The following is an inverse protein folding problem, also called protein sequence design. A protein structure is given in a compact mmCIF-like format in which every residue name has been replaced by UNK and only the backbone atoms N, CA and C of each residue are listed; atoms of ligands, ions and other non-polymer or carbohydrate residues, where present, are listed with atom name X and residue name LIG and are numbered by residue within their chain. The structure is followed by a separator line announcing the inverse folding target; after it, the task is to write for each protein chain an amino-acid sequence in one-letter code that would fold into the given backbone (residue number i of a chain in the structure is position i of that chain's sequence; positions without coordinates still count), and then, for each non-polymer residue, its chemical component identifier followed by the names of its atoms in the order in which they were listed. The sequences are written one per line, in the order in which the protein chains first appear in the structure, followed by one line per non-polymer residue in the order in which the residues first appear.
data_IF_757320563687
#
_entry.id   IF_757320563687
#
_cell.length_a   1.000
_cell.length_b   1.000
_cell.length_c   1.000
_cell.angle_alpha   90.00
_cell.angle_beta   90.00
_cell.angle_gamma   90.00
#
_symmetry.space_group_name_H-M   'P 1'
#
loop_
_entity.id
_entity.type
_entity.pdbx_description
1 polymer ?
#
# COMPACT_ATOMS: atom_id res chain seq x y z
N UNK A 1 6.56 25.47 -0.01
CA UNK A 1 6.12 24.87 0.97
C UNK A 1 4.50 24.13 1.08
N UNK A 2 4.95 22.78 1.12
CA UNK A 2 3.37 22.37 0.61
C UNK A 2 2.47 22.38 1.97
N UNK A 3 1.11 22.75 1.61
CA UNK A 3 -0.04 22.92 2.39
C UNK A 3 -0.51 21.65 3.11
N UNK A 4 -0.36 21.05 3.88
CA UNK A 4 -0.99 19.84 4.57
C UNK A 4 -1.51 20.41 5.82
N UNK A 5 -2.31 20.01 6.29
CA UNK A 5 -3.10 20.51 7.36
C UNK A 5 -3.39 19.40 8.86
N UNK A 6 -2.75 20.23 9.86
CA UNK A 6 -2.37 19.25 11.06
C UNK A 6 -3.71 19.42 11.77
N UNK A 7 -4.24 18.45 12.18
CA UNK A 7 -5.48 18.34 13.17
C UNK A 7 -5.31 17.28 14.89
N UNK A 8 -5.21 18.07 15.74
CA UNK A 8 -4.63 18.06 17.00
C UNK A 8 -6.10 17.28 17.38
N UNK A 9 -5.35 15.95 17.77
CA UNK A 9 -6.81 15.27 18.42
C UNK A 9 -6.00 15.18 19.72
N UNK A 10 -7.19 14.70 20.53
CA UNK A 10 -6.96 14.74 22.43
C UNK A 10 -7.22 13.37 22.68
N UNK A 11 -7.57 12.46 21.80
CA UNK A 11 -8.04 10.60 22.31
C UNK A 11 -6.55 10.10 22.14
N UNK A 12 -6.49 9.04 22.69
CA UNK A 12 -5.21 8.21 22.61
C UNK A 12 -5.02 7.70 21.66
N UNK A 13 -4.86 8.16 20.20
CA UNK A 13 -5.22 7.58 18.55
C UNK A 13 -3.81 7.99 18.49
N UNK A 14 -3.30 6.95 17.79
CA UNK A 14 -1.70 6.72 16.93
C UNK A 14 -1.85 7.77 15.91
N UNK A 15 -0.63 8.37 15.50
CA UNK A 15 -0.94 9.52 14.26
C UNK A 15 -1.15 8.54 13.12
N UNK A 16 -1.65 9.77 12.01
CA UNK A 16 -2.34 8.72 10.40
C UNK A 16 -2.71 10.05 10.19
N UNK A 17 -2.81 9.71 8.46
CA UNK A 17 -2.96 10.82 7.26
C UNK A 17 -4.24 10.24 6.77
N UNK A 18 -5.09 11.54 6.46
CA UNK A 18 -6.36 11.01 5.43
C UNK A 18 -6.94 12.20 4.68
N UNK A 19 -6.36 12.32 3.04
CA UNK A 19 -6.28 12.58 2.46
C UNK A 19 -5.07 13.68 2.49
N UNK A 20 -5.40 15.21 2.81
CA UNK A 20 -4.14 16.36 3.04
C UNK A 20 -4.49 16.50 4.37
N UNK A 21 -4.91 15.99 5.14
CA UNK A 21 -4.79 15.94 6.67
C UNK A 21 -3.76 14.93 7.28
N UNK A 22 -3.17 15.53 8.13
CA UNK A 22 -3.03 14.57 9.21
C UNK A 22 -3.15 15.11 10.40
N UNK A 23 -3.65 13.73 11.12
CA UNK A 23 -4.42 13.84 12.32
C UNK A 23 -3.17 13.18 13.51
N UNK A 24 -2.98 13.54 14.63
CA UNK A 24 -1.91 13.59 16.01
C UNK A 24 -2.41 14.12 17.32
N UNK A 25 -1.94 13.31 18.00
CA UNK A 25 -1.92 13.54 19.41
C UNK A 25 -0.73 14.42 20.06
N UNK A 26 -0.42 15.50 19.99
CA UNK A 26 0.77 15.36 20.72
C UNK A 26 1.20 15.08 22.05
N UNK A 27 0.24 15.06 22.76
CA UNK A 27 0.29 14.87 24.49
C UNK A 27 0.78 13.52 24.50
N UNK A 28 0.79 12.79 23.29
CA UNK A 28 1.59 10.82 23.30
C UNK A 28 3.11 11.07 22.58
N UNK A 29 3.66 12.07 22.34
CA UNK A 29 4.91 12.04 21.94
C UNK A 29 5.81 13.02 22.36
N UNK A 30 7.00 12.96 22.33
CA UNK A 30 7.80 13.58 22.36
C UNK A 30 8.11 14.36 21.48
N UNK A 31 9.08 16.09 21.83
CA UNK A 31 9.20 16.88 20.08
C UNK A 31 10.30 16.40 18.87
N UNK A 32 10.86 14.79 19.29
CA UNK A 32 11.77 14.75 18.13
C UNK A 32 10.94 13.52 17.54
N UNK A 33 9.71 12.61 18.45
CA UNK A 33 9.36 11.91 17.90
C UNK A 33 7.88 12.69 16.70
N UNK A 34 7.34 14.05 17.53
CA UNK A 34 6.42 14.66 16.68
C UNK A 34 7.27 14.74 14.98
N UNK A 35 8.45 15.39 15.20
CA UNK A 35 9.16 15.76 14.14
C UNK A 35 9.07 14.42 13.26
N UNK A 36 9.50 13.27 13.63
CA UNK A 36 9.52 12.18 12.90
C UNK A 36 8.08 11.37 12.66
N UNK A 37 7.28 11.52 12.82
CA UNK A 37 6.06 10.97 12.51
C UNK A 37 5.32 12.40 11.62
N UNK A 38 5.38 13.62 11.62
CA UNK A 38 5.12 14.88 10.69
C UNK A 38 5.82 14.69 9.38
N UNK A 39 7.23 14.08 9.47
CA UNK A 39 7.58 14.02 8.37
C UNK A 39 7.28 12.91 7.44
N UNK A 40 6.93 11.80 8.19
CA UNK A 40 6.07 10.27 7.83
C UNK A 40 4.88 10.45 7.07
N UNK A 41 4.24 11.15 8.01
CA UNK A 41 2.94 11.61 7.61
C UNK A 41 2.88 12.40 6.60
N UNK A 42 3.72 13.21 6.28
CA UNK A 42 3.60 14.08 5.19
C UNK A 42 3.97 13.53 3.99
N UNK A 43 4.37 12.69 4.00
CA UNK A 43 4.95 11.80 2.51
C UNK A 43 3.85 10.87 1.80
N UNK A 44 2.90 10.70 2.98
CA UNK A 44 1.73 9.71 2.59
C UNK A 44 0.63 10.96 2.14
N UNK A 45 0.86 11.99 2.27
CA UNK A 45 -0.05 12.79 1.91
C UNK A 45 0.72 13.94 0.88
N UNK A 46 1.32 13.92 0.44
CA UNK A 46 2.39 14.38 -0.36
C UNK A 46 2.30 13.02 -1.87
N UNK A 47 2.31 11.90 -1.70
CA UNK A 47 1.44 11.13 -2.86
C UNK A 47 0.59 10.68 -2.83
N UNK A 48 -0.43 11.31 -2.19
CA UNK A 48 -2.01 10.45 -2.49
C UNK A 48 -2.30 9.34 -2.08
N UNK A 49 -1.56 8.72 -1.02
CA UNK A 49 -1.31 7.47 -0.77
C UNK A 49 -2.91 6.98 -0.32
N UNK A 50 -3.55 8.41 0.14
CA UNK A 50 -5.08 8.04 0.87
C UNK A 50 -6.14 7.16 -0.58
N UNK A 51 -5.46 7.86 -1.93
CA UNK A 51 -6.17 7.43 -3.22
C UNK A 51 -5.71 5.96 -3.66
N UNK A 52 -4.44 5.39 -3.36
CA UNK A 52 -4.06 4.01 -3.43
C UNK A 52 -4.88 3.03 -2.31
N UNK A 53 -5.18 3.51 -1.14
CA UNK A 53 -5.60 2.72 0.06
C UNK A 53 -7.55 2.82 -0.31
N UNK A 54 -7.85 3.67 -0.59
CA UNK A 54 -9.03 3.80 -1.14
C UNK A 54 -9.86 2.85 -2.66
N UNK A 55 -8.70 2.80 -4.07
CA UNK A 55 -8.85 1.97 -4.56
C UNK A 55 -8.58 0.38 -4.21
N UNK A 56 -7.59 0.25 -3.46
CA UNK A 56 -7.52 -0.87 -2.55
C UNK A 56 -8.79 -1.49 -2.35
N UNK A 57 -9.50 -0.63 -1.05
CA UNK A 57 -10.60 -0.99 -0.36
C UNK A 57 -11.79 -1.10 -1.71
N UNK A 58 -12.08 -0.55 -2.66
CA UNK A 58 -12.95 -0.84 -3.36
C UNK A 58 -12.65 -2.27 -4.51
N UNK A 59 -11.56 -2.12 -4.56
CA UNK A 59 -11.22 -3.63 -5.20
C UNK A 59 -11.86 -4.87 -4.12
N UNK A 60 -11.60 -4.71 -3.05
CA UNK A 60 -12.21 -5.67 -2.16
C UNK A 60 -13.81 -5.82 -1.48
N UNK A 61 -14.50 -4.52 -1.89
CA UNK A 61 -15.63 -4.59 -2.34
C UNK A 61 -16.55 -5.27 -2.95
N UNK A 62 -15.74 -4.92 -4.63
CA UNK A 62 -16.16 -5.62 -6.25
C UNK A 62 -15.52 -7.09 -5.86
N UNK A 63 -14.32 -7.45 -5.57
CA UNK A 63 -13.77 -9.10 -5.75
C UNK A 63 -13.89 -9.48 -3.82
N UNK A 64 -14.89 -9.19 -3.29
CA UNK A 64 -14.50 -9.98 -2.02
C UNK A 64 -14.49 -11.16 -2.01
N UNK A 65 -15.26 -12.05 -3.14
CA UNK A 65 -15.02 -13.71 -3.18
C UNK A 65 -13.67 -14.24 -3.57
N UNK A 66 -12.85 -13.63 -3.93
CA UNK A 66 -11.71 -13.53 -4.34
C UNK A 66 -10.12 -13.40 -3.74
N UNK A 67 -9.47 -14.64 -2.80
CA UNK A 67 -8.93 -14.40 -1.88
C UNK A 67 -7.28 -13.79 -2.14
N UNK A 68 -7.11 -13.33 -3.57
CA UNK A 68 -6.17 -12.92 -4.45
C UNK A 68 -6.50 -11.27 -4.16
N UNK A 69 -7.79 -10.86 -4.14
CA UNK A 69 -7.59 -9.43 -3.89
C UNK A 69 -7.36 -9.08 -2.52
N UNK A 70 -7.51 -9.66 -1.41
CA UNK A 70 -7.18 -9.51 0.02
C UNK A 70 -5.65 -9.59 -0.01
N UNK A 71 -5.06 -10.47 -0.59
CA UNK A 71 -3.33 -10.42 -0.58
C UNK A 71 -2.59 -9.19 -1.27
N UNK A 72 -3.60 -8.60 -2.51
CA UNK A 72 -2.97 -7.44 -2.82
C UNK A 72 -3.23 -6.05 -2.20
N UNK A 73 -4.26 -6.20 -1.47
CA UNK A 73 -5.22 -5.08 -0.81
C UNK A 73 -3.72 -4.78 0.32
N UNK A 74 -3.63 -5.91 0.86
CA UNK A 74 -2.22 -6.04 2.28
C UNK A 74 -0.92 -5.87 1.22
N UNK A 75 -0.72 -5.96 0.26
CA UNK A 75 0.72 -5.45 -0.42
C UNK A 75 0.77 -4.25 -1.05
N UNK A 76 -0.52 -3.49 -1.59
CA UNK A 76 -0.07 -2.15 -1.03
C UNK A 76 0.23 -1.47 -0.17
N UNK A 77 -0.83 -1.60 0.68
CA UNK A 77 -0.47 -1.39 2.29
C UNK A 77 0.97 -1.82 2.29
N UNK A 78 1.64 -2.76 2.76
CA UNK A 78 3.03 -2.55 2.65
C UNK A 78 3.69 -2.10 2.00
N UNK A 79 3.51 -1.53 0.86
CA UNK A 79 4.04 -1.16 -0.37
C UNK A 79 4.51 0.00 -0.09
N UNK A 80 3.36 0.98 0.11
CA UNK A 80 2.77 2.53 0.98
C UNK A 80 3.89 2.92 1.71
N UNK A 81 3.91 2.05 2.83
CA UNK A 81 5.17 1.40 4.10
C UNK A 81 6.38 1.86 3.66
N UNK A 82 6.56 0.73 3.16
CA UNK A 82 8.35 0.91 2.06
C UNK A 82 8.60 1.93 1.38
N UNK A 83 7.85 2.62 0.84
CA UNK A 83 7.98 3.44 -0.03
C UNK A 83 8.00 5.17 1.06
N UNK A 84 7.45 4.92 1.85
CA UNK A 84 7.33 6.36 2.55
C UNK A 84 8.69 6.10 3.78
N UNK A 85 9.22 5.08 4.05
CA UNK A 85 10.47 4.83 4.77
C UNK A 85 11.72 4.73 4.09
N UNK A 86 11.73 4.28 2.38
CA UNK A 86 12.54 4.63 1.45
C UNK A 86 12.96 6.10 1.37
N UNK A 87 11.79 7.13 1.16
CA UNK A 87 12.19 8.46 0.87
C UNK A 87 12.51 9.52 2.31
N UNK A 88 11.90 8.98 3.52
CA UNK A 88 12.81 9.35 5.01
C UNK A 88 14.05 8.96 4.37
N UNK A 89 14.49 8.02 4.39
CA UNK A 89 16.35 7.61 4.58
C UNK A 89 16.63 8.59 3.36
N UNK A 90 16.39 8.65 2.34
CA UNK A 90 16.56 9.20 1.44
C UNK A 90 16.39 10.66 1.33
N UNK A 91 15.71 11.40 2.06
CA UNK A 91 16.12 12.96 2.93
C UNK A 91 17.58 13.20 3.79
N UNK A 92 17.98 11.83 4.41
CA UNK A 92 18.91 11.91 5.39
C UNK A 92 18.77 11.70 6.78
N UNK A 93 17.49 11.11 7.19
CA UNK A 93 17.77 10.93 8.23
C UNK A 93 18.33 9.73 8.90
N UNK A 94 19.14 9.44 10.00
CA UNK A 94 19.76 8.64 10.43
C UNK A 94 18.25 7.00 10.34
N UNK A 95 19.37 5.85 10.24
CA UNK A 95 18.44 4.82 9.75
C UNK A 95 18.17 4.11 10.97
N UNK A 96 19.17 4.16 11.90
CA UNK A 96 18.86 3.59 13.18
C UNK A 96 17.46 4.24 14.37
N UNK A 97 17.84 5.63 14.35
CA UNK A 97 16.91 6.77 14.56
C UNK A 97 15.81 6.65 14.62
N UNK A 98 15.81 6.34 13.23
CA UNK A 98 14.53 6.50 12.18
C UNK A 98 13.77 4.64 13.09
N UNK A 99 14.35 3.39 12.94
CA UNK A 99 13.89 2.49 13.06
C UNK A 99 13.63 2.89 14.56
N UNK A 100 14.25 3.12 15.29
CA UNK A 100 14.12 3.78 16.83
C UNK A 100 12.44 4.25 17.24
N UNK A 101 12.40 5.20 16.73
CA UNK A 101 11.07 6.12 16.74
C UNK A 101 10.21 4.94 16.55
N UNK A 102 10.16 4.55 15.24
CA UNK A 102 9.00 3.78 14.57
C UNK A 102 8.51 2.58 15.66
N UNK A 103 9.47 2.04 16.86
CA UNK A 103 9.57 0.92 18.25
C UNK A 103 8.58 1.82 18.58
N UNK A 104 9.22 2.84 18.93
CA UNK A 104 8.27 3.81 20.59
C UNK A 104 6.89 4.37 19.65
N UNK A 105 6.79 4.89 19.18
CA UNK A 105 5.52 4.95 18.51
C UNK A 105 4.78 4.00 18.22
N UNK A 106 4.88 2.68 18.00
CA UNK A 106 4.28 1.68 17.45
C UNK A 106 3.89 0.67 19.08
N UNK A 107 5.30 0.83 20.72
CA UNK A 107 4.60 0.71 21.82
C UNK A 107 3.58 1.30 22.53
N UNK A 108 3.30 2.86 21.73
CA UNK A 108 2.58 3.54 22.77
C UNK A 108 0.93 3.54 22.45
N UNK A 109 0.48 2.87 21.15
CA UNK A 109 -0.74 2.83 21.05
C UNK A 109 -1.40 1.72 22.20
N UNK A 110 -2.00 1.23 23.22
CA UNK A 110 -2.90 0.53 23.81
C UNK A 110 -3.29 -0.11 22.68
N UNK A 111 -3.41 -1.29 22.55
CA UNK A 111 -3.95 -2.47 21.60
C UNK A 111 -4.40 -3.40 21.96
N UNK A 112 -5.20 -4.20 21.91
CA UNK A 112 -5.49 -5.62 22.34
C UNK A 112 -4.84 -6.34 21.94
N UNK A 113 -4.24 -7.66 22.40
CA UNK A 113 -3.39 -8.36 22.34
C UNK A 113 -3.28 -8.92 20.69
N UNK A 114 -4.40 -9.09 20.12
CA UNK A 114 -4.43 -9.54 18.72
C UNK A 114 -3.55 -8.64 18.19
N UNK A 115 -4.34 -7.48 18.30
CA UNK A 115 -3.84 -6.11 17.30
C UNK A 115 -2.41 -6.11 17.32
N UNK A 116 -1.78 -6.00 18.54
CA UNK A 116 -0.50 -6.04 18.93
C UNK A 116 0.82 -6.76 18.13
N UNK A 117 0.25 -8.18 17.92
CA UNK A 117 1.03 -9.55 17.47
C UNK A 117 1.03 -8.93 15.46
N UNK A 118 -0.05 -8.27 14.86
CA UNK A 118 -0.04 -7.82 13.74
C UNK A 118 0.85 -6.71 13.44
N UNK A 119 0.66 -5.65 14.31
CA UNK A 119 1.69 -4.59 13.93
C UNK A 119 3.24 -4.67 14.18
N UNK A 120 3.21 -5.50 15.03
CA UNK A 120 4.88 -5.67 15.44
C UNK A 120 5.67 -6.74 13.83
N UNK A 121 4.62 -7.40 12.92
CA UNK A 121 4.71 -8.09 12.19
C UNK A 121 5.04 -7.33 11.26
N UNK A 122 4.31 -6.47 10.97
CA UNK A 122 4.58 -5.41 9.90
C UNK A 122 5.30 -4.51 9.80
N UNK A 123 5.65 -3.68 11.49
CA UNK A 123 7.15 -3.26 11.38
C UNK A 123 8.17 -3.92 11.52
N UNK A 124 8.04 -5.07 11.64
CA UNK A 124 9.40 -6.15 11.56
C UNK A 124 10.02 -6.16 10.07
N UNK A 125 8.33 -6.41 9.30
CA UNK A 125 8.63 -6.17 7.53
C UNK A 125 9.52 -4.75 6.92
N UNK A 126 9.13 -3.88 7.50
CA UNK A 126 9.69 -2.46 7.15
C UNK A 126 10.91 -2.40 7.81
N UNK A 127 11.33 -2.76 9.00
CA UNK A 127 12.83 -2.77 9.42
C UNK A 127 13.65 -3.65 8.34
N UNK A 128 13.03 -4.82 8.28
CA UNK A 128 13.84 -5.51 7.28
C UNK A 128 14.18 -5.13 5.93
N UNK A 129 13.37 -4.61 5.71
CA UNK A 129 13.17 -3.92 4.49
C UNK A 129 13.82 -2.73 3.94
N UNK A 130 13.61 -1.56 5.18
CA UNK A 130 14.88 -0.69 5.33
C UNK A 130 16.33 -1.04 5.26
N UNK A 131 16.85 -2.39 5.74
CA UNK A 131 18.23 -2.96 5.91
C UNK A 131 18.68 -3.87 4.69
N UNK A 132 17.82 -4.57 3.67
CA UNK A 132 17.44 -5.11 2.67
C UNK A 132 18.20 -4.07 1.51
N UNK A 133 19.26 -5.02 0.69
CA UNK A 133 20.11 -4.64 -0.40
C UNK A 133 18.77 -3.95 -1.67
N UNK A 134 19.39 -2.78 -2.14
CA UNK A 134 18.72 -2.91 -3.29
C UNK A 134 18.56 -3.72 -4.80
N UNK A 135 17.42 -4.29 -4.83
CA UNK A 135 17.39 -5.40 -5.73
C UNK A 135 17.49 -4.92 -7.37
N UNK A 136 18.62 -5.91 -7.79
CA UNK A 136 19.45 -5.57 -8.82
C UNK A 136 18.03 -5.32 -10.37
N UNK A 137 17.79 -4.63 -11.14
CA UNK A 137 17.73 -4.07 -12.15
C UNK A 137 17.22 -5.73 -12.91
N UNK A 138 18.07 -6.55 -12.88
CA UNK A 138 17.55 -7.71 -13.67
C UNK A 138 16.78 -8.28 -12.93
N UNK A 139 15.79 -7.94 -11.94
CA UNK A 139 14.58 -8.68 -11.54
C UNK A 139 13.25 -8.10 -12.09
N UNK A 140 13.55 -6.64 -12.72
CA UNK A 140 12.54 -6.57 -14.04
C UNK A 140 12.50 -7.25 -15.63
N UNK A 141 13.63 -8.28 -15.54
CA UNK A 141 13.29 -9.24 -16.15
C UNK A 141 12.06 -10.39 -15.83
N UNK A 142 11.95 -10.55 -14.64
CA UNK A 142 10.77 -11.13 -14.35
C UNK A 142 9.14 -10.87 -14.77
N UNK A 143 8.92 -9.64 -14.95
CA UNK A 143 8.01 -9.20 -15.77
C UNK A 143 7.91 -9.36 -16.66
N UNK A 144 8.39 -9.58 -17.96
CA UNK A 144 8.93 -9.69 -19.07
C UNK A 144 8.33 -10.77 -19.45
N UNK A 145 8.47 -12.20 -18.77
CA UNK A 145 7.80 -13.16 -19.10
C UNK A 145 6.35 -13.39 -18.20
N UNK A 146 6.08 -12.51 -18.01
CA UNK A 146 4.67 -12.11 -17.37
C UNK A 146 3.74 -11.74 -18.93
N UNK A 147 4.11 -10.90 -19.44
CA UNK A 147 3.58 -10.14 -20.41
C UNK A 147 3.21 -10.95 -21.68
N UNK A 148 4.01 -12.18 -22.05
CA UNK A 148 3.64 -12.94 -23.23
C UNK A 148 1.99 -13.59 -22.73
N UNK A 149 2.50 -13.94 -21.15
CA UNK A 149 1.07 -14.81 -20.75
C UNK A 149 -0.16 -14.11 -20.81
N UNK A 150 -0.05 -12.90 -20.14
CA UNK A 150 -1.19 -12.00 -20.12
C UNK A 150 -1.58 -11.69 -22.16
N UNK A 151 -0.89 -11.24 -22.54
CA UNK A 151 -1.03 -11.35 -24.14
C UNK A 151 -1.56 -12.88 -24.86
N UNK A 152 -1.76 -13.95 -24.15
CA UNK A 152 -1.91 -15.35 -24.94
C UNK A 152 -3.05 -15.22 -24.22
N UNK A 153 -3.27 -15.14 -22.74
CA UNK A 153 -4.61 -15.35 -22.31
C UNK A 153 -5.88 -14.40 -23.04
N UNK A 154 -5.11 -13.23 -23.12
CA UNK A 154 -6.54 -11.98 -23.79
C UNK A 154 -6.69 -12.42 -25.24
N UNK A 155 -5.63 -13.14 -26.17
CA UNK A 155 -6.11 -13.32 -27.74
C UNK A 155 -6.63 -15.08 -27.64
N UNK A 156 -6.77 -15.11 -26.63
CA UNK A 156 -7.87 -16.96 -26.12
C UNK A 156 -9.03 -16.35 -25.99
N UNK A 157 -9.05 -15.10 -24.90
CA UNK A 157 -10.66 -14.80 -24.29
C UNK A 157 -11.08 -14.06 -25.85
N UNK A 158 -10.41 -13.37 -26.51
CA UNK A 158 -11.26 -12.61 -27.67
C UNK A 158 -11.37 -13.43 -28.73
N UNK A 159 -10.45 -14.47 -28.82
CA UNK A 159 -10.87 -15.71 -30.19
C UNK A 159 -12.33 -16.33 -29.53
N UNK A 160 -12.00 -17.06 -28.55
CA UNK A 160 -13.44 -17.62 -27.64
C UNK A 160 -14.75 -16.74 -28.10
N UNK A 161 -14.45 -15.55 -27.91
CA UNK A 161 -15.49 -14.83 -28.05
C UNK A 161 -16.01 -14.16 -29.40
N UNK A 162 -15.01 -14.09 -30.21
CA UNK A 162 -15.79 -14.21 -32.11
C UNK A 162 -15.72 -15.85 -32.36
N UNK A 163 -15.88 -17.06 -32.25
CA UNK A 163 -16.13 -17.93 -32.57
C UNK A 163 -17.75 -18.08 -32.18
N UNK A 164 -18.35 -17.84 -30.66
CA UNK A 164 -19.81 -17.87 -30.25
C UNK A 164 -20.35 -16.91 -31.34
N UNK A 165 -20.08 -15.71 -31.38
CA UNK A 165 -20.31 -14.75 -31.96
C UNK A 165 -20.69 -15.23 -33.21
N UNK A 166 -19.80 -15.89 -34.22
CA UNK A 166 -19.83 -16.52 -35.48
C UNK A 166 -20.76 -17.49 -35.52
N UNK A 167 -21.13 -18.46 -34.74
CA UNK A 167 -21.97 -19.61 -34.26
C UNK A 167 -23.32 -18.67 -34.18
N UNK A 168 -23.65 -18.03 -33.60
CA UNK A 168 -24.87 -17.39 -33.48
C UNK A 168 -25.36 -16.71 -34.26
N UNK A 169 -24.38 -16.41 -35.58
CA UNK A 169 -25.03 -15.93 -36.96
C UNK A 169 -24.97 -17.03 -37.90
N UNK A 170 -24.44 -17.69 -37.81
CA UNK A 170 -24.51 -19.12 -38.41
C UNK A 170 -26.53 -19.32 -38.80
N UNK A 171 -26.23 -19.71 -36.85
CA UNK A 171 -27.96 -20.07 -36.79
C UNK A 171 -29.34 -19.32 -36.84
N UNK A 172 -28.44 -18.16 -36.89
CA UNK A 172 -30.06 -17.11 -37.67
C UNK A 172 -30.02 -16.53 -38.92
N UNK A 173 -29.65 -17.47 -39.76
CA UNK A 173 -29.28 -16.96 -41.13
C UNK A 173 -30.95 -18.04 -41.73
N UNK A 174 -31.91 -17.61 -42.19
CA UNK A 174 -32.81 -18.77 -43.09
C UNK A 174 -32.35 -19.84 -43.37
N UNK A 175 -32.65 -20.57 -43.52
CA UNK A 175 -32.43 -21.82 -44.63
C UNK A 175 -33.25 -21.58 -45.58
N UNK A 176 -32.74 -22.38 -47.09
CA UNK A 176 -33.15 -22.05 -48.42
C UNK A 176 -34.38 -23.08 -47.91
#
# INVERSE_FOLDING_TARGET
VSDFKVRVLNQPVGPFSFWQTVYINPALHSENELKTILTHEQIHVKQWHTLDIILAELSVVFYWFNPGIWLMKKAVKENLEFLTDEKILKRGMDRKAYQYSLLDVGNLVPAVDIVNNFNLSDLKKRIKMMNAKRSSKFSLVRYFFIAPILLVTLAFTVGAKNIKIAERRKVDLPQP
#
